data_IF_210867936761
#
_entry.id   IF_210867936761
#
_cell.length_a   1.000
_cell.length_b   1.000
_cell.length_c   1.000
_cell.angle_alpha   90.00
_cell.angle_beta   90.00
_cell.angle_gamma   90.00
#
_symmetry.space_group_name_H-M   'P 1'
#
loop_
_entity.id
_entity.type
_entity.pdbx_description
1 polymer ?
#
# COMPACT_ATOMS: atom_id res chain seq x y z
N UNK A 1 99.17 58.41 -25.04
CA UNK A 1 98.11 57.42 -25.36
C UNK A 1 98.05 56.58 -24.52
N UNK A 2 97.39 56.60 -23.32
CA UNK A 2 97.05 55.55 -22.37
C UNK A 2 95.99 56.05 -20.69
N UNK A 3 94.97 56.15 -21.73
CA UNK A 3 93.69 56.07 -21.12
C UNK A 3 92.45 55.49 -21.54
N UNK A 4 92.10 53.92 -22.48
CA UNK A 4 91.44 53.04 -22.22
C UNK A 4 91.41 52.17 -21.42
N UNK A 5 92.79 51.90 -21.24
CA UNK A 5 92.66 50.49 -20.50
C UNK A 5 92.27 50.04 -19.42
N UNK A 6 92.28 51.04 -18.16
CA UNK A 6 92.06 50.88 -16.99
C UNK A 6 90.47 51.34 -16.86
N UNK A 7 89.59 51.44 -17.71
CA UNK A 7 87.81 51.50 -17.64
C UNK A 7 87.92 50.12 -17.71
N UNK A 8 88.57 48.94 -18.27
CA UNK A 8 87.84 47.42 -17.90
C UNK A 8 88.16 46.44 -16.80
N UNK A 9 89.04 47.08 -16.11
CA UNK A 9 89.94 46.66 -15.04
C UNK A 9 88.87 46.09 -13.61
N UNK A 10 88.13 47.42 -13.54
CA UNK A 10 87.60 47.93 -12.41
C UNK A 10 85.78 47.36 -12.32
N UNK A 11 85.60 47.19 -13.29
CA UNK A 11 84.42 46.47 -13.50
C UNK A 11 84.60 44.77 -13.53
N UNK A 12 85.17 44.16 -13.40
CA UNK A 12 85.46 42.71 -13.19
C UNK A 12 85.00 42.38 -11.49
N UNK A 13 84.95 43.21 -10.36
CA UNK A 13 84.72 42.43 -9.55
C UNK A 13 82.74 42.66 -9.27
N UNK A 14 82.39 43.45 -9.78
CA UNK A 14 80.78 43.97 -10.02
C UNK A 14 80.49 42.94 -10.93
N UNK A 15 80.60 42.76 -11.72
CA UNK A 15 79.99 41.94 -12.81
C UNK A 15 79.95 40.30 -12.43
N UNK A 16 80.73 39.71 -11.74
CA UNK A 16 81.39 38.84 -10.49
C UNK A 16 79.88 38.76 -9.58
N UNK A 17 79.75 40.22 -8.89
CA UNK A 17 78.81 40.26 -7.73
C UNK A 17 77.57 40.09 -8.27
N UNK A 18 76.94 40.74 -9.64
CA UNK A 18 76.18 40.52 -9.92
C UNK A 18 75.53 38.78 -10.27
N UNK A 19 76.48 38.49 -10.63
CA UNK A 19 76.46 37.12 -11.37
C UNK A 19 75.75 36.04 -9.85
N UNK A 20 76.32 36.33 -9.27
CA UNK A 20 75.71 35.58 -7.71
C UNK A 20 74.27 36.01 -7.53
N UNK A 21 73.78 37.17 -7.35
CA UNK A 21 72.75 37.60 -7.27
C UNK A 21 71.36 37.21 -7.77
N UNK A 22 71.99 36.65 -9.60
CA UNK A 22 70.77 36.31 -10.46
C UNK A 22 71.39 35.03 -10.30
N UNK A 23 72.12 34.57 -9.56
CA UNK A 23 72.01 32.90 -9.27
C UNK A 23 70.61 32.33 -7.99
N UNK A 24 71.41 33.21 -6.90
CA UNK A 24 70.48 33.22 -5.75
C UNK A 24 68.98 33.57 -5.92
N UNK A 25 68.24 34.23 -7.07
CA UNK A 25 67.11 35.20 -7.42
C UNK A 25 66.54 33.54 -8.36
N UNK A 26 67.59 33.60 -9.60
CA UNK A 26 66.76 31.86 -9.64
C UNK A 26 66.84 31.10 -9.06
N UNK A 27 67.78 30.43 -8.37
CA UNK A 27 67.58 29.67 -7.33
C UNK A 27 66.20 29.62 -6.20
N UNK A 28 66.13 30.81 -5.69
CA UNK A 28 64.78 31.14 -5.12
C UNK A 28 63.35 30.39 -5.64
N UNK A 29 63.49 31.32 -7.23
CA UNK A 29 62.39 31.55 -7.72
C UNK A 29 62.21 29.86 -8.47
N UNK A 30 63.14 28.85 -8.47
CA UNK A 30 63.19 27.33 -9.09
C UNK A 30 62.12 26.84 -7.79
N UNK A 31 62.85 27.69 -6.95
CA UNK A 31 62.52 26.82 -5.08
C UNK A 31 60.81 27.50 -5.36
N UNK A 32 60.48 28.45 -4.96
CA UNK A 32 58.98 28.87 -5.32
C UNK A 32 58.45 28.11 -6.64
N UNK A 33 58.93 27.97 -7.74
CA UNK A 33 58.31 27.60 -8.62
C UNK A 33 57.83 25.83 -8.15
N UNK A 34 59.07 25.18 -7.88
CA UNK A 34 58.54 24.05 -6.94
C UNK A 34 57.33 23.93 -6.39
N UNK A 35 57.43 24.74 -4.85
CA UNK A 35 56.73 24.57 -4.24
C UNK A 35 54.62 24.96 -4.68
N UNK A 36 54.95 26.09 -5.82
CA UNK A 36 53.72 26.29 -6.43
C UNK A 36 52.92 25.13 -7.04
N UNK A 37 53.74 24.28 -7.81
CA UNK A 37 53.13 23.28 -8.49
C UNK A 37 52.71 21.72 -7.46
N UNK A 38 53.48 21.76 -6.03
CA UNK A 38 52.87 20.81 -4.95
C UNK A 38 51.56 21.22 -4.29
N UNK A 39 51.61 22.78 -3.97
CA UNK A 39 50.50 23.53 -3.68
C UNK A 39 49.33 23.12 -4.97
N UNK A 40 49.16 23.48 -5.52
CA UNK A 40 48.26 23.21 -6.92
C UNK A 40 48.05 21.39 -7.19
N UNK A 41 48.92 20.73 -7.04
CA UNK A 41 48.41 19.05 -6.59
C UNK A 41 47.96 18.96 -5.39
N UNK A 42 48.01 19.43 -3.97
CA UNK A 42 47.32 19.18 -3.36
C UNK A 42 45.52 20.08 -3.08
N UNK A 43 45.55 21.32 -4.12
CA UNK A 43 44.89 21.22 -4.33
C UNK A 43 43.66 20.47 -4.93
N UNK A 44 44.02 20.13 -6.26
CA UNK A 44 43.58 18.83 -7.15
C UNK A 44 42.96 18.03 -6.19
N UNK A 45 44.57 17.34 -5.67
CA UNK A 45 43.95 16.46 -4.48
C UNK A 45 42.39 16.40 -3.86
N UNK A 46 42.62 17.98 -2.55
CA UNK A 46 41.83 17.76 -2.14
C UNK A 46 39.94 17.81 -2.78
N UNK A 47 39.88 18.96 -3.81
CA UNK A 47 38.68 18.90 -4.88
C UNK A 47 38.31 17.76 -5.51
N UNK A 48 38.70 16.68 -5.44
CA UNK A 48 38.75 14.85 -6.41
C UNK A 48 37.89 14.39 -4.89
N UNK A 49 38.73 14.89 -3.38
CA UNK A 49 37.97 14.03 -2.37
C UNK A 49 37.13 14.83 -1.96
N UNK A 50 36.52 16.10 -2.26
CA UNK A 50 35.21 16.88 -2.10
C UNK A 50 34.21 16.32 -2.67
N UNK A 51 34.77 16.12 -4.38
CA UNK A 51 33.52 15.54 -5.36
C UNK A 51 33.50 14.27 -5.21
N UNK A 52 34.45 13.25 -4.62
CA UNK A 52 34.51 12.16 -4.44
C UNK A 52 32.91 12.15 -3.29
N UNK A 53 33.11 12.69 -2.10
CA UNK A 53 32.51 12.56 -0.91
C UNK A 53 31.26 13.19 -1.12
N UNK A 54 30.85 13.93 -1.94
CA UNK A 54 29.95 14.66 -2.63
C UNK A 54 28.78 13.74 -3.52
N UNK A 55 29.64 12.66 -4.76
CA UNK A 55 29.20 11.76 -5.02
C UNK A 55 29.03 10.34 -4.03
N UNK A 56 29.87 10.43 -2.83
CA UNK A 56 29.42 9.02 -2.10
C UNK A 56 28.32 9.70 -1.22
N UNK A 57 27.97 10.87 -0.63
CA UNK A 57 27.06 11.51 -0.25
C UNK A 57 25.78 12.01 -0.84
N UNK A 58 25.45 11.60 -2.13
CA UNK A 58 24.55 11.65 -3.17
C UNK A 58 24.08 10.30 -3.46
N UNK A 59 24.80 8.99 -3.07
CA UNK A 59 23.88 7.93 -2.72
C UNK A 59 23.63 7.50 -1.15
N UNK A 60 22.51 8.32 -0.65
CA UNK A 60 21.84 8.07 0.92
C UNK A 60 20.24 7.59 0.59
N UNK A 61 19.47 7.62 -0.93
CA UNK A 61 18.04 6.89 -0.40
C UNK A 61 17.86 5.57 -1.22
N UNK A 62 18.71 5.06 -2.48
CA UNK A 62 18.12 4.50 -3.20
C UNK A 62 17.39 3.36 -2.71
N UNK A 63 17.69 3.01 -1.85
CA UNK A 63 17.76 1.19 -1.19
C UNK A 63 15.94 1.84 -0.11
N UNK A 64 16.15 3.17 0.61
CA UNK A 64 14.77 3.40 1.17
C UNK A 64 13.66 3.60 0.17
N UNK A 65 13.99 4.26 -1.19
CA UNK A 65 12.94 4.76 -1.89
C UNK A 65 12.33 3.99 -2.51
N UNK A 66 13.05 2.73 -2.69
CA UNK A 66 12.34 1.41 -3.25
C UNK A 66 11.47 1.06 -2.51
N UNK A 67 11.81 0.78 -1.12
CA UNK A 67 11.34 0.22 -0.56
C UNK A 67 10.00 0.48 0.13
N UNK A 68 10.03 2.02 0.18
CA UNK A 68 8.71 2.84 0.37
C UNK A 68 7.93 2.56 -0.72
N UNK A 69 8.59 3.12 -1.84
CA UNK A 69 7.87 2.58 -3.06
C UNK A 69 7.15 0.82 -2.88
N UNK A 70 7.79 -0.24 -2.75
CA UNK A 70 7.24 -1.59 -2.42
C UNK A 70 6.18 -1.36 -1.70
N UNK A 71 6.13 -0.80 -0.23
CA UNK A 71 5.20 -0.93 1.22
C UNK A 71 4.02 0.27 0.56
N UNK A 72 4.20 1.00 -0.24
CA UNK A 72 2.88 2.04 -0.23
C UNK A 72 2.43 0.78 -1.47
N UNK A 73 2.84 0.30 -2.90
CA UNK A 73 2.02 -0.20 -3.43
C UNK A 73 1.38 -1.81 -2.53
N UNK A 74 2.39 -1.77 -1.76
CA UNK A 74 0.93 -3.41 -0.85
C UNK A 74 0.51 -2.76 -0.18
N UNK A 75 0.16 -1.49 0.60
CA UNK A 75 -0.48 -0.83 1.15
C UNK A 75 -1.68 -0.68 -0.20
N UNK A 76 -1.77 -0.07 -0.60
CA UNK A 76 -2.64 0.09 -1.70
C UNK A 76 -3.35 -0.96 -2.66
N UNK A 77 -2.54 -2.32 -2.74
CA UNK A 77 -3.14 -3.61 -2.85
C UNK A 77 -4.18 -4.01 -1.70
N UNK A 78 -3.53 -3.99 -0.30
CA UNK A 78 -4.21 -4.16 0.82
C UNK A 78 -5.75 -3.84 0.88
N UNK A 79 -5.76 -2.35 0.85
CA UNK A 79 -6.77 -0.78 0.74
C UNK A 79 -7.86 -1.43 0.04
N UNK A 80 -7.30 -2.03 -1.42
CA UNK A 80 -8.21 -2.35 -2.65
C UNK A 80 -9.12 -3.92 -2.40
N UNK A 81 -8.02 -4.54 -2.14
CA UNK A 81 -8.38 -6.26 -0.98
C UNK A 81 -9.56 -6.11 -0.37
N UNK A 82 -9.14 -4.72 0.62
CA UNK A 82 -10.23 -4.63 1.64
C UNK A 82 -11.91 -4.08 1.22
N UNK A 83 -11.42 -3.20 0.30
CA UNK A 83 -12.76 -2.44 -0.23
C UNK A 83 -13.28 -3.56 -1.26
N UNK A 84 -12.64 -4.00 -1.72
CA UNK A 84 -13.70 -5.76 -2.53
C UNK A 84 -13.95 -6.67 -1.80
N UNK A 85 -13.77 -7.06 -0.60
CA UNK A 85 -14.08 -8.03 0.36
C UNK A 85 -15.36 -7.39 1.23
N UNK A 86 -15.20 -5.71 1.58
CA UNK A 86 -16.17 -5.54 2.51
C UNK A 86 -17.24 -5.02 1.33
N UNK A 87 -17.08 -4.63 0.37
CA UNK A 87 -18.37 -4.74 -1.06
C UNK A 87 -19.15 -5.86 -1.47
N UNK A 88 -18.29 -7.04 -1.17
CA UNK A 88 -19.20 -8.31 -1.32
C UNK A 88 -19.75 -8.63 -0.45
N UNK A 89 -18.98 -8.48 0.92
CA UNK A 89 -19.74 -8.64 2.60
C UNK A 89 -21.19 -7.98 2.43
N UNK A 90 -20.74 -6.84 2.06
CA UNK A 90 -22.28 -5.92 2.12
C UNK A 90 -23.18 -6.60 0.90
N UNK A 91 -23.07 -7.26 -0.42
CA UNK A 91 -24.16 -7.29 -1.07
C UNK A 91 -24.49 -8.65 -0.40
N UNK A 92 -23.23 -9.44 -0.22
CA UNK A 92 -24.22 -10.53 0.47
C UNK A 92 -24.91 -10.90 1.73
N UNK A 93 -24.60 -9.26 2.84
CA UNK A 93 -25.92 -9.16 3.88
C UNK A 93 -26.26 -8.64 3.61
N UNK A 94 -26.99 -7.82 2.34
CA UNK A 94 -28.08 -7.49 2.12
C UNK A 94 -29.04 -8.56 1.09
N UNK A 95 -28.52 -9.23 0.73
CA UNK A 95 -28.73 -10.63 -0.09
C UNK A 95 -29.87 -11.71 0.74
N UNK A 96 -29.02 -12.02 2.09
CA UNK A 96 -29.33 -12.61 3.10
C UNK A 96 -30.24 -12.06 3.80
N UNK A 97 -30.76 -10.83 4.31
CA UNK A 97 -31.29 -9.50 5.07
C UNK A 97 -32.77 -9.90 3.87
N UNK A 98 -32.73 -9.47 2.46
CA UNK A 98 -33.54 -9.71 1.67
C UNK A 98 -34.12 -11.28 1.55
N UNK A 99 -33.78 -12.42 1.68
CA UNK A 99 -34.09 -13.47 1.49
C UNK A 99 -35.24 -13.86 2.93
N UNK A 100 -34.49 -13.67 3.81
CA UNK A 100 -34.89 -13.50 4.98
C UNK A 100 -36.48 -12.74 5.41
N UNK A 101 -36.43 -11.39 5.09
CA UNK A 101 -37.70 -11.00 4.62
C UNK A 101 -38.42 -11.43 3.93
N UNK A 102 -38.01 -11.78 2.59
CA UNK A 102 -39.00 -11.99 1.93
C UNK A 102 -39.74 -14.04 2.88
N UNK A 103 -39.07 -14.80 3.35
CA UNK A 103 -39.38 -16.04 3.66
C UNK A 103 -40.27 -15.67 4.93
N UNK A 104 -39.88 -14.46 5.72
CA UNK A 104 -41.21 -14.24 6.63
C UNK A 104 -42.47 -13.49 6.31
N UNK A 105 -42.47 -13.00 5.24
CA UNK A 105 -43.40 -12.46 4.73
C UNK A 105 -44.20 -13.65 3.91
N UNK A 106 -43.49 -14.73 3.28
CA UNK A 106 -44.29 -15.32 2.76
C UNK A 106 -45.12 -16.31 4.23
N UNK A 107 -44.02 -16.88 5.00
CA UNK A 107 -44.48 -17.63 6.09
C UNK A 107 -45.61 -16.97 6.41
N UNK A 108 -46.05 -15.35 6.68
CA UNK A 108 -47.20 -15.18 7.40
C UNK A 108 -48.43 -15.34 6.14
N UNK A 109 -48.14 -14.88 5.28
CA UNK A 109 -49.19 -14.69 4.13
C UNK A 109 -49.74 -16.39 3.73
N UNK A 110 -49.07 -17.20 4.27
CA UNK A 110 -49.00 -18.88 4.39
C UNK A 110 -49.95 -19.45 5.15
N UNK A 111 -49.08 -18.66 6.75
CA UNK A 111 -50.33 -19.22 8.04
C UNK A 111 -51.56 -19.05 8.09
N UNK A 112 -51.93 -17.75 7.39
CA UNK A 112 -53.56 -17.20 7.40
C UNK A 112 -54.17 -18.27 6.83
N UNK A 113 -54.67 -18.67 5.51
CA UNK A 113 -55.11 -19.22 4.76
C UNK A 113 -54.79 -20.55 5.29
N UNK A 114 -53.78 -21.13 5.37
CA UNK A 114 -53.72 -22.81 6.42
C UNK A 114 -54.39 -22.87 7.61
N UNK A 115 -54.13 -21.74 8.65
CA UNK A 115 -55.05 -21.99 9.52
C UNK A 115 -56.59 -21.85 9.68
N UNK A 116 -57.05 -21.38 8.46
CA UNK A 116 -58.15 -21.45 7.93
C UNK A 116 -58.94 -23.10 7.88
N UNK A 117 -57.90 -23.11 6.70
CA UNK A 117 -58.61 -24.63 6.21
C UNK A 117 -58.13 -25.85 7.74
N UNK A 118 -57.23 -25.93 8.21
CA UNK A 118 -57.10 -26.74 9.39
C UNK A 118 -58.04 -26.44 10.33
N UNK A 119 -58.75 -24.99 10.93
CA UNK A 119 -59.91 -24.54 11.56
C UNK A 119 -60.71 -25.23 10.46
N UNK A 120 -61.36 -25.06 9.33
CA UNK A 120 -62.40 -25.78 8.96
C UNK A 120 -62.31 -27.35 8.71
N UNK A 121 -61.29 -27.64 8.57
CA UNK A 121 -60.88 -29.57 8.91
C UNK A 121 -61.26 -29.96 10.20
N UNK A 122 -61.06 -29.35 11.00
CA UNK A 122 -61.64 -29.12 12.67
C UNK A 122 -63.13 -29.52 12.90
N UNK A 123 -63.59 -28.38 12.59
CA UNK A 123 -65.21 -27.79 12.38
C UNK A 123 -65.78 -29.42 11.61
N UNK A 124 -64.96 -30.15 10.51
CA UNK A 124 -66.07 -30.65 9.98
C UNK A 124 -65.44 -32.42 10.87
N UNK A 125 -64.28 -32.48 11.55
CA UNK A 125 -64.18 -33.71 12.00
C UNK A 125 -65.10 -33.78 13.59
N UNK A 126 -64.99 -32.25 14.33
CA UNK A 126 -66.05 -32.01 15.16
C UNK A 126 -67.38 -32.64 15.13
N UNK A 127 -67.98 -32.52 13.71
CA UNK A 127 -69.15 -31.99 13.21
C UNK A 127 -70.19 -31.54 14.22
N UNK A 128 -69.26 -30.00 14.09
CA UNK A 128 -69.46 -28.70 14.45
C UNK A 128 -71.06 -28.01 14.34
N UNK A 129 -71.55 -28.42 12.64
CA UNK A 129 -72.42 -27.71 12.33
C UNK A 129 -73.61 -28.78 12.05
N UNK A 130 -73.64 -29.91 12.97
CA UNK A 130 -74.25 -31.22 12.87
C UNK A 130 -73.74 -32.47 12.38
N UNK A 131 -74.42 -33.41 12.06
CA UNK A 131 -73.96 -34.56 11.77
C UNK A 131 -72.93 -35.30 10.45
N UNK A 132 -72.22 -34.92 10.32
CA UNK A 132 -71.72 -36.00 8.61
C UNK A 132 -72.22 -37.34 8.29
N UNK A 133 -72.82 -37.01 7.28
CA UNK A 133 -73.79 -38.13 6.90
C UNK A 133 -73.10 -39.29 6.42
N UNK A 134 -71.64 -38.85 5.94
CA UNK A 134 -70.70 -40.04 5.59
C UNK A 134 -69.64 -40.19 6.35
N UNK A 135 -69.26 -41.15 7.38
CA UNK A 135 -68.24 -41.10 7.98
C UNK A 135 -66.33 -40.53 7.21
N UNK A 136 -66.53 -40.97 5.92
CA UNK A 136 -65.24 -40.57 5.05
C UNK A 136 -65.13 -39.19 5.35
N UNK A 137 -65.99 -38.40 5.08
CA UNK A 137 -66.21 -36.96 5.43
C UNK A 137 -65.01 -36.34 6.56
N UNK A 138 -65.52 -37.19 7.54
CA UNK A 138 -64.28 -37.23 9.08
C UNK A 138 -62.80 -37.51 8.97
N UNK A 139 -62.78 -38.75 8.11
CA UNK A 139 -61.44 -39.22 7.75
C UNK A 139 -61.06 -37.99 7.11
N UNK A 140 -61.42 -37.69 5.63
CA UNK A 140 -60.44 -36.61 5.26
C UNK A 140 -60.24 -35.23 5.66
N UNK A 141 -61.23 -34.75 6.37
CA UNK A 141 -61.08 -34.02 7.20
C UNK A 141 -60.13 -33.91 8.47
N UNK A 142 -59.45 -35.37 8.70
CA UNK A 142 -58.63 -35.43 9.79
C UNK A 142 -57.34 -35.30 8.63
N UNK A 143 -57.14 -35.63 7.78
CA UNK A 143 -56.08 -36.40 6.76
C UNK A 143 -55.36 -34.83 6.52
N UNK A 144 -56.34 -34.12 6.09
CA UNK A 144 -56.51 -32.10 5.73
C UNK A 144 -55.71 -31.30 7.15
N UNK A 145 -56.23 -31.83 8.29
CA UNK A 145 -55.84 -31.28 9.59
C UNK A 145 -54.19 -31.35 9.71
N UNK A 146 -54.22 -32.87 10.15
CA UNK A 146 -53.22 -33.69 10.05
C UNK A 146 -51.80 -32.83 8.64
N UNK A 147 -52.02 -32.73 7.82
CA UNK A 147 -51.04 -32.45 6.52
C UNK A 147 -50.85 -31.15 6.92
N UNK A 148 -51.79 -29.83 7.45
CA UNK A 148 -51.80 -28.56 7.39
C UNK A 148 -51.20 -28.07 8.59
N UNK A 149 -51.34 -29.14 9.45
CA UNK A 149 -50.26 -29.05 10.97
C UNK A 149 -48.69 -29.34 10.47
N UNK A 150 -48.90 -30.54 9.14
CA UNK A 150 -47.22 -30.63 8.95
C UNK A 150 -46.94 -29.83 8.30
N UNK A 151 -47.23 -29.11 7.27
CA UNK A 151 -46.91 -27.89 6.33
C UNK A 151 -46.85 -26.97 7.34
N UNK A 152 -47.79 -26.71 8.54
CA UNK A 152 -46.99 -25.36 9.23
C UNK A 152 -45.72 -25.57 9.42
N UNK A 153 -45.38 -26.62 10.16
CA UNK A 153 -43.78 -27.11 10.56
C UNK A 153 -42.82 -27.04 9.75
N UNK A 154 -42.91 -27.51 8.68
CA UNK A 154 -41.80 -27.25 7.46
C UNK A 154 -41.77 -26.11 7.07
N UNK A 155 -42.80 -25.17 7.27
CA UNK A 155 -42.97 -23.52 7.44
C UNK A 155 -42.10 -22.78 8.03
N UNK A 156 -41.61 -23.37 9.49
CA UNK A 156 -41.15 -22.72 10.36
C UNK A 156 -39.94 -23.43 10.30
N UNK A 157 -39.54 -24.47 10.13
CA UNK A 157 -38.10 -24.99 10.05
C UNK A 157 -37.33 -24.41 9.26
N UNK A 158 -38.04 -24.20 8.05
CA UNK A 158 -37.11 -22.90 6.90
C UNK A 158 -37.21 -21.85 7.37
N UNK A 159 -37.93 -20.79 8.39
CA UNK A 159 -37.75 -19.62 8.59
C UNK A 159 -36.56 -19.56 9.98
N UNK A 160 -36.40 -20.61 10.82
CA UNK A 160 -35.10 -20.68 11.67
C UNK A 160 -33.79 -21.15 11.09
N UNK A 161 -33.57 -21.21 9.62
CA UNK A 161 -32.47 -21.35 8.60
C UNK A 161 -31.63 -19.92 8.51
#
# INVERSE_FOLDING_TARGET
MTGAVTALDTAWPWIAGLGGLLFLLIAAQAVLFLRQTDALRALAARQDRIEARESAAARPDAVDQESIAAQQRRLDEALENLRQARDKANRADRASQAKSAFLAMMSHELRTPLSAIIGFAEMIEQQAIGPVGNTKYRDYATDIRQSGQHLLGIINDILDL
#
